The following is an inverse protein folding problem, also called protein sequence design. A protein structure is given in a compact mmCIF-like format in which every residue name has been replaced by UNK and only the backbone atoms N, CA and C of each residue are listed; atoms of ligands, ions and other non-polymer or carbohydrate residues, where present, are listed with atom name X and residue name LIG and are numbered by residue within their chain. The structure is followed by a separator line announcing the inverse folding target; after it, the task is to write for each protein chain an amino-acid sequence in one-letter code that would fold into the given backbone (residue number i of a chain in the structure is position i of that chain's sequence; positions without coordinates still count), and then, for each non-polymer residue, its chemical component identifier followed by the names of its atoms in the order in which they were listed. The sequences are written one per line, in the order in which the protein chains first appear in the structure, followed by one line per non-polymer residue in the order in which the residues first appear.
data_IF_170163587919
#
_entry.id   IF_170163587919
#
_cell.length_a   1.000
_cell.length_b   1.000
_cell.length_c   1.000
_cell.angle_alpha   90.00
_cell.angle_beta   90.00
_cell.angle_gamma   90.00
#
_symmetry.space_group_name_H-M   'P 1'
#
loop_
_entity.id
_entity.type
_entity.pdbx_description
1 polymer ?
#
# COMPACT_ATOMS: atom_id res chain seq x y z
N UNK A 1 19.91 5.82 -44.03
CA UNK A 1 20.62 6.51 -43.05
C UNK A 1 19.44 6.80 -41.62
N UNK A 2 19.32 5.61 -40.86
CA UNK A 2 18.76 5.56 -40.12
C UNK A 2 19.86 5.28 -38.89
N UNK A 3 19.60 6.49 -38.01
CA UNK A 3 19.76 5.86 -36.12
C UNK A 3 19.32 7.25 -35.54
N UNK A 4 18.83 6.89 -34.09
CA UNK A 4 18.91 7.34 -33.08
C UNK A 4 17.81 7.76 -32.65
N UNK A 5 16.68 7.89 -32.38
CA UNK A 5 15.66 7.85 -31.00
C UNK A 5 15.88 6.58 -30.25
N UNK A 6 16.76 6.11 -28.82
CA UNK A 6 16.56 5.17 -28.50
C UNK A 6 16.90 4.87 -27.11
N UNK A 7 16.62 5.91 -26.11
CA UNK A 7 17.12 5.88 -24.78
C UNK A 7 16.23 6.68 -23.58
N UNK A 8 15.02 7.20 -23.78
CA UNK A 8 14.56 7.69 -22.81
C UNK A 8 13.28 6.95 -22.13
N UNK A 9 13.08 5.64 -22.35
CA UNK A 9 12.55 4.64 -21.65
C UNK A 9 12.78 3.67 -20.75
N UNK A 10 14.07 4.06 -20.37
CA UNK A 10 15.17 2.90 -19.60
C UNK A 10 14.76 3.94 -18.03
N UNK A 11 14.63 5.04 -17.79
CA UNK A 11 15.40 5.08 -16.35
C UNK A 11 14.08 5.47 -15.31
N UNK A 12 12.61 4.83 -16.05
CA UNK A 12 11.53 5.23 -15.01
C UNK A 12 11.52 4.11 -14.42
N UNK A 13 12.20 3.23 -14.49
CA UNK A 13 11.92 1.60 -13.57
C UNK A 13 12.60 1.83 -12.47
N UNK A 14 13.80 2.86 -12.55
CA UNK A 14 14.64 3.26 -11.14
C UNK A 14 13.80 4.09 -10.06
N UNK A 15 12.99 4.63 -10.57
CA UNK A 15 11.79 5.34 -9.78
C UNK A 15 10.78 4.86 -8.93
N UNK A 16 10.70 3.31 -8.80
CA UNK A 16 10.24 2.55 -8.29
C UNK A 16 10.83 1.55 -7.21
N UNK A 17 12.33 1.54 -7.67
CA UNK A 17 13.30 1.39 -6.33
C UNK A 17 13.36 2.45 -4.86
N UNK A 18 13.24 3.82 -5.41
CA UNK A 18 13.08 4.43 -4.15
C UNK A 18 11.97 5.16 -3.45
N UNK A 19 11.08 4.54 -3.95
CA UNK A 19 9.83 5.15 -3.49
C UNK A 19 9.66 3.71 -1.80
N UNK A 20 10.72 3.16 -1.38
CA UNK A 20 10.27 2.38 -0.20
C UNK A 20 10.75 3.40 0.98
N UNK A 21 9.66 4.10 1.28
CA UNK A 21 10.44 4.49 2.39
C UNK A 21 10.20 3.94 4.06
N UNK A 22 10.15 2.57 3.76
CA UNK A 22 9.75 1.54 4.87
C UNK A 22 11.18 0.39 4.88
N UNK A 23 12.67 1.16 4.79
CA UNK A 23 13.54 0.27 4.94
C UNK A 23 14.58 1.03 5.94
N UNK A 24 14.72 0.75 7.16
CA UNK A 24 15.71 0.89 7.89
C UNK A 24 17.00 -0.38 7.61
N UNK A 25 17.97 -0.19 6.80
CA UNK A 25 18.59 -1.11 5.98
C UNK A 25 18.89 -1.83 7.41
N UNK A 26 18.73 -3.20 7.21
CA UNK A 26 18.87 -4.39 7.97
C UNK A 26 20.05 -5.43 7.35
N UNK A 27 20.80 -4.96 6.74
CA UNK A 27 21.84 -6.24 6.39
C UNK A 27 23.17 -5.93 6.06
N UNK A 28 23.80 -5.86 7.61
CA UNK A 28 25.29 -5.91 7.34
C UNK A 28 25.93 -5.80 8.82
N UNK A 29 25.12 -6.58 9.81
CA UNK A 29 26.15 -6.85 11.21
C UNK A 29 27.22 -7.63 11.03
N UNK A 30 28.21 -8.04 10.27
CA UNK A 30 29.29 -8.50 10.06
C UNK A 30 29.84 -9.16 11.95
N UNK A 31 30.19 -9.21 12.41
CA UNK A 31 30.84 -9.97 13.99
C UNK A 31 32.11 -8.92 13.12
N UNK A 32 32.45 -8.10 13.72
CA UNK A 32 33.59 -7.73 14.30
C UNK A 32 33.81 -7.31 15.89
N UNK A 33 35.03 -8.06 16.57
CA UNK A 33 35.27 -8.15 18.32
C UNK A 33 34.90 -6.60 19.00
N UNK A 34 34.72 -6.73 19.71
CA UNK A 34 35.12 -6.05 21.24
C UNK A 34 35.37 -4.44 21.24
N UNK A 35 34.20 -3.76 21.42
CA UNK A 35 34.70 -2.02 21.52
C UNK A 35 35.00 -2.28 23.47
N UNK A 36 35.98 -1.75 23.90
CA UNK A 36 36.57 -2.02 25.05
C UNK A 36 35.93 -0.87 26.00
N UNK A 37 35.28 -1.27 27.43
CA UNK A 37 34.99 -0.31 28.00
C UNK A 37 36.05 0.33 28.70
N UNK A 38 36.44 1.67 28.65
CA UNK A 38 36.95 2.66 29.73
C UNK A 38 35.75 3.36 30.42
N UNK A 39 35.63 3.75 31.29
CA UNK A 39 35.53 4.21 32.69
C UNK A 39 35.04 5.37 32.18
N UNK A 40 34.43 6.14 33.50
CA UNK A 40 33.85 7.50 33.13
C UNK A 40 34.75 8.48 33.63
N UNK A 41 36.04 9.71 33.05
CA UNK A 41 35.73 10.95 33.75
C UNK A 41 36.00 12.02 32.49
N UNK A 42 35.18 12.81 32.66
CA UNK A 42 35.79 14.48 31.95
C UNK A 42 35.60 14.24 30.52
N UNK A 43 34.05 14.69 30.19
CA UNK A 43 34.63 15.18 28.72
C UNK A 43 33.07 16.20 28.73
N UNK A 44 32.95 17.47 29.05
CA UNK A 44 32.30 18.44 28.99
C UNK A 44 31.77 18.92 27.63
N UNK A 45 31.26 18.51 26.49
CA UNK A 45 31.12 18.78 25.70
C UNK A 45 29.25 18.49 25.24
N UNK A 46 28.42 19.36 25.04
CA UNK A 46 26.69 19.56 24.30
C UNK A 46 26.61 18.14 23.54
N UNK A 47 26.11 17.39 23.83
CA UNK A 47 25.11 16.23 23.55
C UNK A 47 24.30 16.77 22.12
N UNK A 48 24.73 16.70 21.06
CA UNK A 48 24.02 17.31 19.89
C UNK A 48 22.11 16.72 20.62
N UNK A 49 21.37 17.83 20.65
CA UNK A 49 20.15 17.50 20.64
C UNK A 49 19.54 16.70 19.64
N UNK A 50 19.29 15.54 19.84
CA UNK A 50 18.81 14.72 18.47
C UNK A 50 17.39 14.64 17.96
N UNK A 51 17.77 15.09 16.50
CA UNK A 51 16.51 15.60 15.69
C UNK A 51 14.85 14.85 15.93
N UNK A 52 13.80 15.26 15.58
CA UNK A 52 12.72 14.30 15.50
C UNK A 52 13.03 13.17 15.02
N UNK A 53 13.01 13.26 13.68
CA UNK A 53 13.56 12.11 12.79
C UNK A 53 14.57 11.31 13.18
N UNK A 54 15.80 11.45 13.81
CA UNK A 54 16.19 10.39 14.53
C UNK A 54 15.81 9.52 15.27
N UNK A 55 15.21 10.65 16.61
CA UNK A 55 14.04 10.07 17.79
C UNK A 55 13.34 8.83 16.99
N UNK A 56 12.18 9.35 16.07
CA UNK A 56 11.88 8.55 15.55
C UNK A 56 12.13 7.18 14.65
N UNK A 57 13.33 7.20 13.58
CA UNK A 57 13.78 6.32 13.10
C UNK A 57 14.48 5.13 14.55
N UNK A 58 14.76 5.62 15.70
CA UNK A 58 15.41 4.98 16.68
C UNK A 58 14.36 4.30 17.28
N UNK A 59 13.10 4.29 17.45
CA UNK A 59 11.79 4.43 17.78
C UNK A 59 11.48 2.97 17.22
N UNK A 60 11.35 3.12 16.03
CA UNK A 60 10.98 1.79 14.93
C UNK A 60 11.90 1.12 14.86
N UNK A 61 13.63 1.51 15.48
CA UNK A 61 14.76 0.22 14.81
C UNK A 61 14.69 -0.37 16.00
N UNK A 62 14.28 0.17 17.35
CA UNK A 62 14.11 -0.31 18.38
C UNK A 62 13.41 -1.17 18.70
N UNK A 63 12.01 -1.18 18.45
CA UNK A 63 10.58 -1.76 18.42
C UNK A 63 10.88 -3.06 17.02
N UNK A 64 11.11 -2.95 16.21
CA UNK A 64 11.52 -3.71 15.28
C UNK A 64 12.08 -5.20 15.54
N UNK A 65 13.73 -4.44 16.51
CA UNK A 65 14.82 -5.43 16.92
C UNK A 65 14.20 -6.04 17.75
N UNK A 66 13.20 -5.43 18.92
CA UNK A 66 12.58 -5.91 19.89
C UNK A 66 11.32 -7.04 19.15
N UNK A 67 10.46 -7.15 18.69
CA UNK A 67 9.69 -7.42 18.03
C UNK A 67 10.68 -9.20 17.14
N UNK A 68 11.27 -9.03 16.79
CA UNK A 68 12.19 -9.87 15.78
C UNK A 68 12.83 -10.52 16.65
N UNK A 69 13.24 -10.01 17.73
CA UNK A 69 14.07 -11.35 18.85
C UNK A 69 13.49 -11.55 20.10
N UNK A 70 12.21 -10.96 20.34
CA UNK A 70 11.50 -11.33 21.54
C UNK A 70 11.91 -10.62 22.63
N UNK A 71 12.46 -9.34 22.37
CA UNK A 71 13.16 -8.73 23.49
C UNK A 71 12.84 -7.44 23.85
N UNK A 72 11.99 -8.11 25.32
CA UNK A 72 11.20 -6.62 26.00
C UNK A 72 12.08 -5.48 26.17
N UNK A 73 12.89 -5.78 26.86
CA UNK A 73 13.60 -4.49 27.30
C UNK A 73 13.96 -3.19 25.97
N UNK A 74 14.09 -4.03 24.81
CA UNK A 74 14.46 -3.00 23.26
C UNK A 74 13.22 -2.48 23.57
N UNK A 75 12.02 -3.21 23.12
CA UNK A 75 10.70 -2.71 23.11
C UNK A 75 10.29 -1.77 24.19
N UNK A 76 10.41 -1.72 25.53
CA UNK A 76 10.18 -0.77 26.09
C UNK A 76 11.16 0.94 25.61
N UNK A 77 12.69 0.84 25.75
CA UNK A 77 13.67 1.61 25.02
C UNK A 77 12.74 2.41 23.95
N UNK A 78 12.28 1.01 23.02
CA UNK A 78 11.55 1.62 21.76
C UNK A 78 10.19 2.76 22.33
N UNK A 79 9.24 2.16 23.36
CA UNK A 79 8.33 2.89 23.43
C UNK A 79 8.68 4.43 24.53
N UNK A 80 9.65 4.26 24.99
CA UNK A 80 10.49 5.59 25.88
C UNK A 80 10.71 6.74 24.48
N UNK A 81 11.48 6.14 23.36
CA UNK A 81 11.65 7.14 22.29
C UNK A 81 10.85 7.53 21.84
N UNK A 82 9.83 6.35 21.51
CA UNK A 82 8.55 7.58 20.79
C UNK A 82 7.67 8.45 21.26
N UNK A 83 7.74 8.51 22.80
CA UNK A 83 7.29 9.29 23.20
C UNK A 83 7.96 10.92 23.28
N UNK A 84 9.30 10.44 23.02
CA UNK A 84 9.97 11.83 23.49
C UNK A 84 9.70 12.47 21.90
N UNK A 85 10.07 11.60 21.02
CA UNK A 85 9.40 12.18 19.60
C UNK A 85 8.44 12.72 19.36
N UNK A 86 7.34 12.07 19.55
CA UNK A 86 5.65 12.13 19.80
C UNK A 86 5.89 13.66 20.05
N UNK A 87 6.21 13.89 21.12
CA UNK A 87 6.23 15.20 22.27
C UNK A 87 7.05 16.31 21.30
N UNK A 88 7.73 15.91 20.82
CA UNK A 88 8.98 17.01 20.43
C UNK A 88 8.56 17.45 19.04
N UNK A 89 7.67 16.28 18.11
CA UNK A 89 7.15 16.04 16.89
C UNK A 89 5.84 17.55 16.96
N UNK A 90 5.04 17.08 18.40
CA UNK A 90 3.69 18.29 19.01
C UNK A 90 4.33 19.10 18.73
N UNK A 91 5.69 20.20 19.72
CA UNK A 91 6.30 21.05 19.80
C UNK A 91 6.37 21.87 18.44
N UNK A 92 6.95 20.86 17.65
CA UNK A 92 7.69 21.75 16.24
C UNK A 92 6.46 21.79 15.57
N UNK A 93 5.35 21.07 15.12
CA UNK A 93 3.80 21.39 14.73
C UNK A 93 3.22 22.59 14.94
N UNK A 94 3.29 23.10 16.16
CA UNK A 94 2.47 24.19 16.84
C UNK A 94 3.22 25.35 16.72
N UNK A 95 4.38 24.97 16.33
CA UNK A 95 5.64 26.37 15.73
C UNK A 95 5.26 27.03 14.95
N UNK A 96 4.64 28.16 14.56
CA UNK A 96 3.83 28.41 13.22
C UNK A 96 4.69 28.89 11.86
N UNK A 97 6.36 28.75 11.87
CA UNK A 97 6.64 29.30 11.07
C UNK A 97 7.09 28.20 9.80
N UNK A 98 6.54 28.80 8.79
CA UNK A 98 6.27 28.33 7.50
C UNK A 98 7.33 27.00 6.62
N UNK A 99 6.79 26.18 6.27
CA UNK A 99 7.50 25.18 5.52
C UNK A 99 7.64 24.07 6.28
N UNK A 100 7.10 22.35 6.75
CA UNK A 100 6.95 21.82 7.33
C UNK A 100 8.24 21.02 6.54
N UNK A 101 9.62 21.02 7.41
CA UNK A 101 10.74 20.54 6.39
C UNK A 101 10.30 18.97 6.63
N UNK A 102 10.84 18.52 5.52
CA UNK A 102 10.54 17.08 5.05
C UNK A 102 11.02 15.99 6.42
N UNK A 103 11.88 16.57 7.12
CA UNK A 103 12.24 15.67 8.55
C UNK A 103 10.82 15.86 9.10
N UNK A 104 9.78 16.75 9.36
CA UNK A 104 9.01 16.55 9.81
C UNK A 104 8.03 15.85 9.58
N UNK A 105 7.88 15.43 7.89
CA UNK A 105 6.80 14.98 7.62
C UNK A 105 7.16 13.37 7.90
N UNK A 106 8.45 13.13 7.70
CA UNK A 106 9.05 12.01 7.61
C UNK A 106 9.13 11.24 9.20
N UNK A 107 9.04 12.05 10.16
CA UNK A 107 9.02 11.77 11.51
C UNK A 107 7.61 11.26 11.81
N UNK A 108 6.41 12.02 11.62
CA UNK A 108 5.07 10.94 11.73
C UNK A 108 4.81 10.41 10.96
N UNK A 109 5.37 10.17 9.30
CA UNK A 109 4.88 8.55 8.83
C UNK A 109 5.88 7.65 9.51
N UNK A 110 6.87 8.14 10.25
CA UNK A 110 7.55 6.57 10.87
C UNK A 110 6.71 6.32 12.49
N UNK A 111 6.54 7.90 12.99
CA UNK A 111 5.72 7.61 14.51
C UNK A 111 4.60 6.89 14.02
N UNK A 112 3.33 6.74 13.22
CA UNK A 112 2.25 6.07 12.30
C UNK A 112 2.91 4.65 12.17
N UNK A 113 3.81 4.16 11.59
CA UNK A 113 4.88 3.26 11.52
C UNK A 113 4.83 2.36 12.75
N UNK A 114 5.96 3.33 13.72
CA UNK A 114 5.80 2.77 14.81
C UNK A 114 4.01 2.16 15.70
N UNK A 115 3.89 2.60 15.51
CA UNK A 115 2.47 2.60 16.30
C UNK A 115 1.55 1.18 15.31
N UNK A 116 1.23 1.49 14.09
CA UNK A 116 1.06 0.04 13.46
C UNK A 116 1.33 -1.09 14.08
N UNK A 117 2.90 -1.13 14.32
CA UNK A 117 4.29 -2.00 14.52
C UNK A 117 3.89 -2.51 16.06
N UNK A 118 3.14 -1.86 16.89
CA UNK A 118 2.71 -1.90 17.96
C UNK A 118 1.43 -2.10 18.27
N UNK A 119 0.36 -2.17 17.15
CA UNK A 119 -0.32 -2.56 17.88
C UNK A 119 -0.91 -4.13 17.64
N UNK A 120 -0.14 -5.03 18.22
CA UNK A 120 -0.87 -6.02 18.79
C UNK A 120 -2.05 -6.45 20.41
N UNK A 121 -2.14 -5.19 21.12
CA UNK A 121 -2.78 -5.14 21.98
C UNK A 121 -2.67 -3.65 22.76
N UNK A 122 -2.51 -2.79 21.84
CA UNK A 122 -2.97 -1.42 22.79
C UNK A 122 -4.32 -0.57 22.55
N UNK A 123 -5.24 -0.61 24.04
CA UNK A 123 -6.08 0.14 23.84
C UNK A 123 -5.30 1.45 24.92
N UNK A 124 -4.87 2.64 23.90
CA UNK A 124 -4.63 3.69 24.53
C UNK A 124 -4.06 5.12 23.64
N UNK A 125 -4.50 5.86 23.81
CA UNK A 125 -3.73 7.16 22.88
C UNK A 125 -4.57 7.52 22.03
N UNK A 126 -5.54 7.44 21.73
CA UNK A 126 -6.73 7.82 20.69
C UNK A 126 -6.81 8.96 20.42
N UNK A 127 -6.91 10.37 21.48
CA UNK A 127 -7.24 11.18 21.30
C UNK A 127 -5.90 12.52 20.89
N UNK A 128 -4.85 12.34 21.30
CA UNK A 128 -3.86 13.12 21.20
C UNK A 128 -2.87 12.69 19.58
N UNK A 129 -3.58 11.73 19.22
CA UNK A 129 -3.09 11.15 17.90
C UNK A 129 -3.60 11.67 16.75
N UNK A 130 -5.55 11.62 16.66
CA UNK A 130 -6.00 12.51 16.10
C UNK A 130 -5.45 13.57 16.29
N UNK A 131 -5.36 14.37 16.98
CA UNK A 131 -5.48 15.94 16.99
C UNK A 131 -3.66 16.37 16.28
N UNK A 132 -2.71 15.12 16.28
CA UNK A 132 -1.41 15.29 15.84
C UNK A 132 -1.35 15.14 14.37
N UNK A 133 -2.42 13.72 14.08
CA UNK A 133 -2.89 13.70 12.51
C UNK A 133 -3.72 15.13 11.88
N UNK A 134 -4.37 15.29 12.51
CA UNK A 134 -5.31 17.10 12.11
C UNK A 134 -4.09 17.92 11.40
N UNK A 135 -3.06 18.14 12.72
CA UNK A 135 -2.25 18.81 12.41
C UNK A 135 -1.25 18.96 11.49
N UNK A 136 -0.98 17.44 11.67
CA UNK A 136 -0.07 17.39 10.01
C UNK A 136 -0.67 17.39 9.00
N UNK A 137 -1.95 17.13 8.98
CA UNK A 137 -3.05 17.27 7.75
C UNK A 137 -2.96 18.79 6.91
N UNK A 138 -3.17 19.68 8.61
CA UNK A 138 -3.27 20.92 8.14
C UNK A 138 -2.08 21.70 7.71
N UNK A 139 -0.88 21.21 8.44
CA UNK A 139 0.66 21.64 7.73
C UNK A 139 0.90 21.10 6.11
N UNK A 140 0.12 19.86 6.13
CA UNK A 140 0.28 19.61 4.47
C UNK A 140 -0.64 19.98 3.69
N UNK A 141 -1.32 20.64 3.98
CA UNK A 141 -2.58 21.09 2.92
C UNK A 141 -2.01 22.56 3.00
N UNK A 142 -1.53 23.23 4.04
CA UNK A 142 -0.62 24.49 4.12
C UNK A 142 0.48 24.54 2.99
N UNK A 143 1.40 23.40 3.28
CA UNK A 143 2.65 23.39 2.20
C UNK A 143 2.27 23.21 0.69
N UNK A 144 1.29 22.44 0.47
CA UNK A 144 0.84 21.98 -1.00
C UNK A 144 -0.02 23.55 -1.68
N UNK A 145 -0.74 24.26 -0.89
CA UNK A 145 -1.75 25.40 -1.12
C UNK A 145 -0.30 26.71 -1.42
N UNK A 146 0.69 26.19 -0.62
CA UNK A 146 1.70 27.74 -0.68
C UNK A 146 2.44 27.45 -2.05
N UNK A 147 2.28 26.55 -2.91
CA UNK A 147 2.76 26.32 -4.13
C UNK A 147 4.51 26.68 -4.61
N UNK A 148 5.10 26.86 -3.30
CA UNK A 148 6.50 27.90 -3.80
C UNK A 148 7.55 26.08 -4.26
N UNK A 149 7.30 25.27 -3.87
CA UNK A 149 8.13 23.80 -3.56
C UNK A 149 7.39 22.74 -4.05
N UNK A 150 6.50 23.00 -4.45
CA UNK A 150 6.01 21.19 -4.38
C UNK A 150 6.14 20.25 -5.81
N UNK A 151 6.47 18.87 -5.42
CA UNK A 151 6.22 18.43 -6.78
C UNK A 151 7.73 17.30 -6.51
N UNK A 152 8.26 17.42 -5.13
CA UNK A 152 9.77 16.61 -4.65
C UNK A 152 8.80 14.84 -4.19
N UNK A 153 9.85 14.31 -4.83
CA UNK A 153 9.45 13.20 -4.68
C UNK A 153 8.86 12.31 -3.19
N UNK A 154 8.92 12.85 -2.19
CA UNK A 154 8.35 12.80 -1.13
C UNK A 154 7.07 13.12 -0.80
N UNK A 155 6.86 14.16 -1.93
CA UNK A 155 5.70 15.12 -1.55
C UNK A 155 4.44 14.39 -2.69
N UNK A 156 4.98 13.24 -3.58
CA UNK A 156 4.24 12.20 -4.38
C UNK A 156 4.12 11.07 -3.12
N UNK A 157 5.16 10.63 -2.46
CA UNK A 157 4.52 9.54 -2.16
C UNK A 157 4.45 10.03 -0.65
N UNK A 158 3.92 10.83 -0.09
CA UNK A 158 2.88 11.29 1.10
C UNK A 158 1.71 11.46 0.42
N UNK A 159 1.47 12.08 -0.97
CA UNK A 159 0.69 12.00 -1.75
C UNK A 159 -0.39 10.51 -1.55
N UNK A 160 0.30 9.84 -1.99
CA UNK A 160 -0.14 8.28 -2.54
C UNK A 160 -0.32 7.83 -1.53
N UNK A 161 0.47 7.78 0.00
CA UNK A 161 0.04 7.51 0.91
C UNK A 161 -1.46 8.09 1.83
N UNK A 162 -1.93 9.48 1.70
CA UNK A 162 -2.67 10.24 2.22
C UNK A 162 -3.77 9.31 1.08
N UNK A 163 -3.98 9.27 -0.08
CA UNK A 163 -5.18 8.68 -0.89
C UNK A 163 -5.04 7.58 -0.52
N UNK A 164 -4.51 6.50 -0.38
CA UNK A 164 -4.59 5.12 -0.12
C UNK A 164 -5.50 5.10 1.01
N UNK A 165 -4.88 5.80 2.07
CA UNK A 165 -5.62 5.77 3.44
C UNK A 165 -7.00 6.13 3.94
N UNK A 166 -7.47 7.61 2.60
CA UNK A 166 -8.60 8.23 2.49
C UNK A 166 -9.63 6.63 1.72
N UNK A 167 -9.37 6.00 1.17
CA UNK A 167 -9.42 5.31 0.15
C UNK A 167 -10.18 4.18 0.80
N UNK A 168 -9.51 3.17 2.02
CA UNK A 168 -9.11 2.17 2.88
C UNK A 168 -10.06 3.05 3.74
N UNK A 169 -10.31 4.10 4.43
CA UNK A 169 -11.42 4.89 5.46
C UNK A 169 -12.41 5.25 4.52
N UNK A 170 -12.82 4.68 3.19
CA UNK A 170 -13.97 5.43 2.51
C UNK A 170 -13.97 7.00 2.93
N UNK A 171 -13.35 7.78 2.77
CA UNK A 171 -13.42 9.31 3.00
C UNK A 171 -13.20 10.29 1.76
N UNK A 172 -13.95 11.25 2.08
CA UNK A 172 -13.91 12.02 0.38
C UNK A 172 -12.42 12.52 0.47
N UNK A 173 -11.78 12.38 -0.83
CA UNK A 173 -10.50 13.06 -1.16
C UNK A 173 -10.98 15.05 -1.52
N UNK A 174 -10.05 15.46 -0.61
CA UNK A 174 -9.95 16.85 -1.04
C UNK A 174 -9.62 17.40 -1.80
N UNK A 175 -10.24 17.67 -2.84
CA UNK A 175 -9.90 19.03 -4.23
C UNK A 175 -8.35 19.21 -4.69
N UNK A 176 -7.83 19.32 -3.62
CA UNK A 176 -6.34 20.21 -3.58
C UNK A 176 -5.00 18.55 -3.46
N UNK A 177 -5.56 17.34 -2.91
CA UNK A 177 -5.25 16.50 -3.17
C UNK A 177 -5.62 15.55 -4.39
N UNK A 178 -6.68 15.73 -5.17
CA UNK A 178 -6.28 15.42 -6.55
C UNK A 178 -5.91 16.00 -7.64
N UNK A 179 -5.56 17.20 -7.57
CA UNK A 179 -4.81 17.95 -8.61
C UNK A 179 -3.08 17.23 -8.70
N UNK A 180 -3.14 16.36 -9.49
CA UNK A 180 -1.56 16.32 -9.42
C UNK A 180 -0.61 16.92 -9.99
N UNK A 181 -0.84 17.56 -10.79
CA UNK A 181 0.31 19.03 -11.34
C UNK A 181 0.73 19.66 -10.10
N UNK A 182 -0.04 19.53 -8.83
CA UNK A 182 0.55 20.01 -8.37
C UNK A 182 1.91 19.40 -7.53
N UNK A 183 1.80 17.95 -8.06
CA UNK A 183 3.00 17.20 -7.23
C UNK A 183 4.00 17.12 -8.60
N UNK A 184 3.99 17.88 -9.29
CA UNK A 184 4.76 17.73 -10.83
C UNK A 184 4.81 16.03 -11.41
N UNK A 185 3.61 15.52 -11.15
CA UNK A 185 3.35 13.91 -11.65
C UNK A 185 2.76 14.29 -13.09
N UNK A 186 3.51 13.60 -14.03
CA UNK A 186 3.14 13.79 -15.67
C UNK A 186 3.89 12.20 -16.14
N UNK A 187 2.89 11.55 -16.70
CA UNK A 187 3.82 10.62 -17.33
C UNK A 187 2.37 9.38 -17.44
N UNK A 188 2.20 8.34 -18.28
CA UNK A 188 1.38 7.33 -18.67
C UNK A 188 1.48 6.55 -17.64
N UNK A 189 2.96 6.47 -17.05
CA UNK A 189 3.37 5.09 -15.89
C UNK A 189 2.12 5.84 -14.82
N UNK A 190 1.86 7.04 -14.61
CA UNK A 190 1.03 7.66 -13.37
C UNK A 190 -0.80 7.40 -13.96
N UNK A 191 -0.85 6.61 -14.69
CA UNK A 191 -2.35 6.35 -14.94
C UNK A 191 -3.14 5.21 -13.58
N UNK A 192 -2.22 4.37 -13.17
CA UNK A 192 -2.68 3.45 -12.13
C UNK A 192 -2.97 4.71 -10.73
N UNK A 193 -1.84 5.51 -10.50
CA UNK A 193 -2.09 6.38 -9.29
C UNK A 193 -3.14 7.43 -9.79
N UNK A 194 -3.39 7.73 -10.73
CA UNK A 194 -4.77 8.61 -11.06
C UNK A 194 -5.99 8.23 -10.82
N UNK A 195 -5.75 6.33 -11.36
CA UNK A 195 -7.60 5.53 -11.50
C UNK A 195 -7.53 5.43 -9.70
N UNK A 196 -6.65 5.38 -8.80
CA UNK A 196 -6.58 5.50 -7.44
C UNK A 196 -7.36 6.34 -6.92
N UNK A 197 -7.44 7.72 -7.43
CA UNK A 197 -7.71 9.06 -6.87
C UNK A 197 -9.54 8.61 -7.43
N UNK A 198 -9.79 8.45 -8.65
CA UNK A 198 -10.45 8.30 -9.14
C UNK A 198 -11.41 6.96 -7.91
N UNK A 199 -11.14 5.86 -8.24
CA UNK A 199 -11.79 4.78 -7.34
C UNK A 199 -11.93 5.11 -5.93
N UNK A 200 -11.10 6.27 -5.07
CA UNK A 200 -11.51 6.73 -3.87
C UNK A 200 -12.75 7.10 -3.70
N UNK A 201 -12.96 8.57 -4.68
CA UNK A 201 -14.14 9.31 -4.71
C UNK A 201 -15.23 8.60 -4.81
N UNK A 202 -15.23 7.59 -5.68
CA UNK A 202 -16.19 6.75 -6.08
C UNK A 202 -16.49 5.70 -5.23
N UNK A 203 -15.66 5.40 -4.45
CA UNK A 203 -15.77 4.64 -3.05
C UNK A 203 -16.63 5.27 -2.17
N UNK A 204 -16.52 6.28 -2.09
CA UNK A 204 -17.02 7.21 -1.03
C UNK A 204 -18.48 7.73 -1.39
N UNK A 205 -18.49 7.59 -3.06
CA UNK A 205 -19.97 7.72 -3.08
C UNK A 205 -20.59 6.65 -3.21
N UNK A 206 -20.61 5.41 -3.36
CA UNK A 206 -21.00 4.35 -3.44
C UNK A 206 -21.09 4.11 -1.54
N UNK A 207 -20.72 4.13 -0.72
CA UNK A 207 -20.91 4.24 0.51
C UNK A 207 -21.81 4.89 1.13
N UNK A 208 -21.72 6.27 0.65
CA UNK A 208 -22.68 6.89 1.15
C UNK A 208 -24.10 7.13 0.11
N UNK A 209 -24.36 6.23 -1.18
CA UNK A 209 -25.61 6.26 -1.93
C UNK A 209 -26.21 5.38 -0.58
N UNK A 210 -26.03 4.43 0.27
CA UNK A 210 -26.67 3.57 0.97
C UNK A 210 -27.83 4.75 2.41
N UNK A 211 -27.21 5.34 2.98
CA UNK A 211 -27.25 6.59 3.78
C UNK A 211 -28.41 7.54 4.07
N UNK A 212 -28.91 7.48 2.38
CA UNK A 212 -30.37 8.52 2.02
C UNK A 212 -31.17 7.60 1.08
N UNK A 213 -31.00 6.01 1.24
CA UNK A 213 -32.43 5.47 0.86
C UNK A 213 -33.34 4.81 1.53
N UNK A 214 -33.35 4.78 3.07
CA UNK A 214 -33.87 4.02 4.26
C UNK A 214 -35.34 5.28 4.17
N UNK A 215 -35.15 6.48 3.99
CA UNK A 215 -36.35 7.07 4.63
C UNK A 215 -37.03 8.44 2.95
N UNK A 216 -36.51 7.82 1.37
CA UNK A 216 -37.45 8.19 0.56
C UNK A 216 -38.46 7.21 -0.01
N UNK A 217 -39.90 8.02 0.33
CA UNK A 217 -41.23 7.65 -0.40
C UNK A 217 -40.26 7.39 -1.86
N UNK A 218 -41.34 6.34 -2.21
CA UNK A 218 -41.76 5.33 -3.90
C UNK A 218 -41.89 6.86 -4.91
N UNK A 219 -42.61 7.70 -4.55
CA UNK A 219 -41.74 8.97 -4.99
C UNK A 219 -40.59 9.37 -5.88
N UNK A 220 -39.61 8.85 -5.00
CA UNK A 220 -38.59 9.79 -5.75
C UNK A 220 -37.59 8.84 -6.43
N UNK A 221 -38.28 7.48 -6.53
CA UNK A 221 -37.31 6.43 -8.01
C UNK A 221 -36.34 7.13 -8.98
N UNK A 222 -36.64 8.23 -9.48
CA UNK A 222 -35.73 8.27 -10.37
C UNK A 222 -34.60 9.77 -10.18
N UNK A 223 -34.68 10.26 -8.79
CA UNK A 223 -33.34 10.87 -8.13
C UNK A 223 -32.47 9.62 -7.84
N UNK A 224 -33.27 8.23 -7.55
CA UNK A 224 -32.52 7.39 -6.88
C UNK A 224 -31.64 6.82 -8.29
N UNK A 225 -32.37 6.59 -9.25
CA UNK A 225 -31.74 6.11 -10.43
C UNK A 225 -30.69 6.90 -10.80
N UNK A 226 -30.62 8.26 -10.88
CA UNK A 226 -29.47 9.73 -11.40
C UNK A 226 -28.43 9.25 -10.62
N UNK A 227 -28.55 9.12 -9.05
CA UNK A 227 -27.63 9.26 -8.11
C UNK A 227 -26.52 8.01 -8.50
N UNK A 228 -27.53 6.44 -8.76
CA UNK A 228 -26.70 5.17 -9.15
C UNK A 228 -26.17 5.00 -10.57
N UNK A 229 -26.60 5.85 -11.38
CA UNK A 229 -26.30 6.01 -12.57
C UNK A 229 -24.98 7.66 -13.03
N UNK A 230 -25.11 8.43 -11.77
CA UNK A 230 -24.16 9.22 -11.52
C UNK A 230 -22.73 8.72 -10.98
N UNK A 231 -22.56 7.36 -10.33
CA UNK A 231 -21.57 6.56 -10.05
C UNK A 231 -21.57 5.21 -10.99
N UNK A 232 -22.45 4.76 -11.71
CA UNK A 232 -22.16 3.66 -12.48
C UNK A 232 -21.16 3.67 -14.11
N UNK A 233 -21.33 5.00 -14.16
CA UNK A 233 -20.96 5.72 -15.64
C UNK A 233 -19.69 5.38 -15.59
N UNK A 234 -18.81 6.47 -14.52
CA UNK A 234 -17.67 6.71 -14.41
C UNK A 234 -17.09 5.80 -13.99
N UNK A 235 -17.57 4.97 -12.82
CA UNK A 235 -16.66 3.63 -12.99
C UNK A 235 -16.69 2.52 -14.13
N UNK A 236 -17.58 2.36 -14.84
CA UNK A 236 -17.29 1.74 -16.34
C UNK A 236 -16.09 2.49 -16.91
N UNK A 237 -16.34 3.91 -17.52
CA UNK A 237 -15.28 4.50 -17.82
C UNK A 237 -13.52 4.29 -17.09
N UNK A 238 -13.69 4.06 -16.01
CA UNK A 238 -12.63 3.76 -15.44
C UNK A 238 -11.76 2.76 -15.49
N UNK A 239 -12.80 1.57 -15.78
CA UNK A 239 -12.68 0.04 -15.76
C UNK A 239 -12.16 0.00 -17.39
N UNK A 240 -12.51 0.80 -18.09
CA UNK A 240 -12.25 0.61 -19.45
C UNK A 240 -11.03 1.60 -19.83
N UNK A 241 -10.57 3.06 -18.84
CA UNK A 241 -9.32 3.39 -18.82
C UNK A 241 -8.03 2.42 -18.66
N UNK A 242 -8.10 1.71 -17.36
CA UNK A 242 -7.68 0.25 -16.94
C UNK A 242 -7.54 -0.53 -18.10
N UNK A 243 -8.83 -1.48 -18.32
CA UNK A 243 -7.91 -2.24 -19.25
C UNK A 243 -7.37 -1.48 -20.64
N UNK A 244 -7.73 -0.70 -20.86
CA UNK A 244 -6.84 0.27 -22.37
C UNK A 244 -5.14 0.46 -21.96
N UNK A 245 -4.87 1.18 -20.62
CA UNK A 245 -3.58 1.42 -20.10
C UNK A 245 -2.97 -0.17 -19.92
N UNK A 246 -3.30 -1.64 -19.80
CA UNK A 246 -3.03 -2.21 -19.76
C UNK A 246 -2.43 -3.08 -21.17
N UNK A 247 -3.25 -2.49 -22.15
CA UNK A 247 -2.95 -3.19 -23.84
C UNK A 247 -1.88 -2.32 -24.31
N UNK A 248 -1.77 -1.31 -23.86
CA UNK A 248 -0.63 0.16 -23.86
C UNK A 248 0.37 -0.23 -23.58
N UNK A 249 0.79 -1.18 -22.59
CA UNK A 249 2.41 -1.79 -21.94
C UNK A 249 2.67 -2.67 -22.88
N UNK A 250 4.32 -2.15 -22.93
CA UNK A 250 5.14 -2.93 -23.75
C UNK A 250 5.12 -4.37 -23.27
N UNK A 251 5.38 -5.26 -24.00
CA UNK A 251 5.19 -6.69 -24.13
C UNK A 251 6.31 -7.47 -23.04
N UNK A 252 7.93 -6.27 -22.93
CA UNK A 252 8.54 -6.81 -22.40
C UNK A 252 7.92 -6.35 -20.74
N UNK A 253 7.30 -5.99 -20.66
CA UNK A 253 6.99 -5.15 -18.81
C UNK A 253 5.63 -5.99 -18.64
N UNK A 254 5.42 -7.33 -19.36
CA UNK A 254 4.63 -8.33 -18.96
C UNK A 254 5.44 -9.67 -17.92
N UNK A 255 4.00 -9.99 -17.20
CA UNK A 255 4.60 -11.46 -16.65
C UNK A 255 5.20 -12.33 -17.61
N UNK A 256 5.86 -13.41 -17.10
CA UNK A 256 5.74 -15.31 -18.34
C UNK A 256 4.87 -16.05 -17.33
N UNK A 257 4.12 -16.62 -17.46
CA UNK A 257 3.21 -17.76 -16.43
C UNK A 257 4.10 -19.10 -16.59
N UNK A 258 4.45 -20.01 -15.67
CA UNK A 258 4.92 -20.97 -15.31
C UNK A 258 4.02 -21.94 -14.36
N UNK A 259 3.58 -23.30 -15.10
CA UNK A 259 2.97 -24.29 -13.83
C UNK A 259 3.99 -24.97 -13.14
N UNK A 260 3.82 -24.60 -11.54
CA UNK A 260 4.96 -25.72 -10.90
C UNK A 260 4.63 -26.84 -11.17
N UNK A 261 5.15 -27.98 -11.30
CA UNK A 261 5.02 -29.33 -11.00
C UNK A 261 5.48 -30.00 -9.59
N UNK A 262 4.26 -30.08 -9.26
CA UNK A 262 4.32 -30.94 -7.76
C UNK A 262 5.74 -32.03 -8.33
N UNK A 263 6.66 -32.14 -7.56
CA UNK A 263 7.32 -33.08 -7.09
C UNK A 263 6.77 -33.94 -5.55
N UNK A 264 6.23 -34.60 -5.85
CA UNK A 264 5.50 -35.77 -4.38
C UNK A 264 6.19 -35.52 -3.24
N UNK A 265 7.29 -35.41 -3.39
CA UNK A 265 8.69 -35.19 -1.93
C UNK A 265 8.48 -34.29 -1.13
N UNK A 266 8.24 -33.10 -1.73
CA UNK A 266 8.37 -31.55 -1.53
C UNK A 266 7.38 -31.25 -0.28
N UNK A 267 7.32 -31.08 0.59
CA UNK A 267 6.32 -30.04 1.40
C UNK A 267 6.38 -29.00 1.37
N UNK A 268 5.46 -28.34 0.63
CA UNK A 268 4.93 -26.95 0.34
C UNK A 268 4.15 -26.58 -0.82
N UNK A 269 3.56 -27.86 -1.85
CA UNK A 269 2.66 -27.91 -2.94
C UNK A 269 1.68 -27.21 -2.36
N UNK A 270 0.98 -26.92 -0.95
CA UNK A 270 -0.09 -26.14 -1.00
C UNK A 270 -0.13 -24.55 -0.04
N UNK A 271 1.09 -23.82 -0.85
CA UNK A 271 1.60 -22.84 -0.50
C UNK A 271 1.29 -21.79 -2.10
N UNK A 272 1.21 -22.69 -2.67
CA UNK A 272 0.83 -21.88 -4.29
C UNK A 272 -0.83 -22.28 -4.62
N UNK A 273 -1.92 -21.07 -4.94
CA UNK A 273 -3.09 -21.08 -5.37
C UNK A 273 -2.50 -21.03 -7.15
N UNK A 274 -3.24 -22.65 -7.49
CA UNK A 274 -3.88 -23.05 -8.43
C UNK A 274 -2.61 -23.53 -9.39
N UNK A 275 -1.51 -23.73 -8.41
CA UNK A 275 0.21 -24.11 -9.24
C UNK A 275 0.68 -23.51 -9.99
N UNK A 276 0.14 -21.85 -9.99
CA UNK A 276 0.43 -21.39 -11.02
C UNK A 276 1.16 -19.97 -10.76
N UNK A 277 2.46 -19.71 -11.18
CA UNK A 277 3.20 -19.00 -11.12
C UNK A 277 3.48 -17.63 -12.01
N UNK A 278 3.49 -16.68 -12.08
CA UNK A 278 3.26 -14.98 -12.88
C UNK A 278 5.25 -14.62 -12.32
N UNK A 279 6.40 -15.12 -13.32
CA UNK A 279 7.55 -13.94 -13.60
C UNK A 279 7.58 -12.86 -14.18
N UNK A 280 8.32 -11.52 -13.60
CA UNK A 280 8.20 -10.53 -13.61
C UNK A 280 9.62 -10.36 -14.22
N UNK A 281 9.90 -9.41 -14.84
CA UNK A 281 10.79 -8.47 -15.20
C UNK A 281 11.73 -8.06 -13.75
N UNK A 282 11.37 -7.29 -12.89
CA UNK A 282 11.42 -6.84 -11.71
C UNK A 282 10.25 -6.93 -10.86
N UNK A 283 11.13 -6.77 -9.52
CA UNK A 283 9.84 -6.31 -7.98
C UNK A 283 9.29 -4.99 -8.89
N UNK A 284 9.83 -3.82 -9.33
CA UNK A 284 8.98 -2.54 -9.47
C UNK A 284 7.56 -2.77 -11.00
N UNK A 285 7.89 -3.95 -12.17
CA UNK A 285 7.03 -4.30 -12.44
C UNK A 285 5.61 -4.81 -11.89
N UNK A 286 6.39 -6.79 -11.18
CA UNK A 286 5.51 -7.09 -10.09
C UNK A 286 4.84 -6.32 -9.25
N UNK A 287 4.89 -4.90 -8.32
CA UNK A 287 4.65 -4.10 -8.35
C UNK A 287 3.04 -2.88 -8.62
N UNK A 288 3.83 -3.16 -9.45
CA UNK A 288 2.76 -2.18 -10.96
C UNK A 288 1.46 -2.95 -11.40
N UNK A 289 1.76 -4.27 -11.59
CA UNK A 289 0.45 -5.01 -12.23
C UNK A 289 -0.24 -5.32 -10.76
N UNK A 290 0.23 -5.32 -9.35
CA UNK A 290 -0.38 -5.63 -8.12
C UNK A 290 -1.32 -4.13 -7.96
N UNK A 291 -0.88 -3.08 -8.42
CA UNK A 291 -1.84 -2.07 -8.26
C UNK A 291 -2.42 -1.94 -9.11
N UNK A 292 -2.29 -2.38 -10.10
CA UNK A 292 -3.17 -2.39 -11.18
C UNK A 292 -4.38 -3.43 -11.13
N UNK A 293 -4.17 -4.38 -10.62
CA UNK A 293 -5.24 -5.75 -10.32
C UNK A 293 -5.73 -5.19 -8.96
N UNK A 294 -5.22 -4.47 -7.90
CA UNK A 294 -5.91 -4.34 -7.13
C UNK A 294 -7.32 -3.00 -6.84
N UNK A 295 -6.35 -1.71 -7.76
CA UNK A 295 -7.75 -1.25 -8.17
C UNK A 295 -8.50 -1.52 -8.87
N UNK A 296 -8.36 -2.40 -10.35
CA UNK A 296 -9.38 -2.64 -10.82
C UNK A 296 -10.23 -3.76 -10.05
N UNK A 297 -9.95 -4.74 -9.02
CA UNK A 297 -10.73 -5.57 -8.16
C UNK A 297 -11.86 -4.46 -7.71
N UNK A 298 -11.31 -3.48 -7.20
CA UNK A 298 -12.45 -2.13 -6.48
C UNK A 298 -13.15 -1.81 -7.60
N UNK A 299 -12.81 -0.79 -8.57
CA UNK A 299 -13.75 -0.68 -9.52
C UNK A 299 -14.63 -1.63 -9.98
N UNK A 300 -14.72 -2.93 -10.06
CA UNK A 300 -15.78 -3.89 -10.31
C UNK A 300 -16.22 -4.33 -8.93
N UNK A 301 -15.63 -4.22 -8.05
CA UNK A 301 -16.47 -3.76 -6.47
C UNK A 301 -17.37 -2.99 -6.74
N UNK A 302 -17.31 -1.87 -6.60
CA UNK A 302 -18.13 -0.21 -7.41
C UNK A 302 -18.94 -0.64 -8.14
N UNK A 303 -18.66 -1.66 -9.18
CA UNK A 303 -19.85 -1.75 -10.20
C UNK A 303 -20.91 -2.37 -9.58
N UNK A 304 -20.61 -3.75 -8.65
CA UNK A 304 -21.46 -4.93 -8.44
C UNK A 304 -22.33 -4.03 -7.41
N UNK A 305 -21.20 -3.41 -6.62
CA UNK A 305 -22.72 -2.81 -5.28
C UNK A 305 -23.31 -1.64 -5.83
N UNK A 306 -23.41 -1.30 -6.92
CA UNK A 306 -24.49 -0.06 -8.09
C UNK A 306 -25.21 -1.09 -8.32
N UNK A 307 -24.97 -2.32 -9.62
CA UNK A 307 -25.62 -2.95 -9.32
C UNK A 307 -26.23 -3.82 -9.24
N UNK A 308 -26.03 -3.85 -7.62
CA UNK A 308 -27.17 -4.56 -6.26
C UNK A 308 -28.01 -3.64 -5.85
N UNK A 309 -28.06 -2.73 -6.15
CA UNK A 309 -28.88 -1.34 -5.50
C UNK A 309 -29.53 -0.97 -6.62
N UNK A 310 -29.66 -0.83 -7.85
CA UNK A 310 -30.45 -0.84 -8.53
C UNK A 310 -31.85 -1.51 -8.83
N UNK A 311 -33.01 -0.73 -8.60
CA UNK A 311 -34.72 -1.63 -8.28
C UNK A 311 -34.37 -2.65 -9.13
N UNK A 312 -34.37 -2.20 -10.74
CA UNK A 312 -34.50 -3.72 -11.43
C UNK A 312 -33.98 -4.22 -12.25
N UNK A 313 -33.56 -5.15 -10.45
CA UNK A 313 -32.60 -5.94 -10.65
C UNK A 313 -33.09 -7.81 -11.26
N UNK A 314 -34.15 -7.52 -12.19
CA UNK A 314 -34.68 -8.05 -12.64
C UNK A 314 -34.54 -8.47 -14.09
N UNK A 315 -33.64 -7.53 -14.64
CA UNK A 315 -33.15 -7.35 -16.46
C UNK A 315 -32.63 -7.92 -16.01
N UNK A 316 -32.58 -9.53 -17.79
CA UNK A 316 -31.68 -10.18 -17.38
C UNK A 316 -29.90 -9.63 -18.55
N UNK A 317 -30.34 -8.63 -18.72
CA UNK A 317 -29.14 -7.88 -19.09
C UNK A 317 -28.07 -7.63 -17.99
N UNK A 318 -28.59 -7.27 -16.79
CA UNK A 318 -28.32 -6.38 -16.00
C UNK A 318 -27.43 -7.97 -15.27
N UNK A 319 -28.23 -9.17 -15.37
CA UNK A 319 -27.76 -10.27 -14.60
C UNK A 319 -26.26 -10.94 -15.73
N UNK A 320 -26.74 -10.44 -16.93
CA UNK A 320 -25.08 -10.98 -17.68
C UNK A 320 -24.07 -10.37 -17.49
N UNK A 321 -24.47 -8.78 -17.01
CA UNK A 321 -23.50 -7.76 -16.77
C UNK A 321 -22.72 -8.03 -15.31
N UNK A 322 -23.20 -8.44 -14.53
CA UNK A 322 -22.69 -8.80 -12.84
C UNK A 322 -22.26 -10.05 -12.69
N UNK A 323 -22.59 -11.10 -14.18
CA UNK A 323 -22.04 -12.36 -14.21
C UNK A 323 -20.31 -12.10 -14.68
N UNK A 324 -20.13 -11.25 -16.15
CA UNK A 324 -18.91 -10.23 -16.41
C UNK A 324 -18.14 -9.99 -15.76
N UNK A 325 -18.51 -9.02 -14.74
CA UNK A 325 -17.79 -8.49 -13.83
C UNK A 325 -17.37 -9.29 -12.43
N UNK A 326 -18.34 -10.63 -12.42
CA UNK A 326 -17.59 -11.55 -11.22
C UNK A 326 -16.84 -12.35 -11.92
N UNK A 327 -16.58 -13.14 -13.09
CA UNK A 327 -15.35 -13.38 -13.68
C UNK A 327 -14.55 -12.85 -13.82
N UNK A 328 -14.46 -11.25 -14.69
CA UNK A 328 -13.48 -10.25 -13.97
C UNK A 328 -12.80 -10.52 -12.96
N UNK A 329 -13.48 -10.44 -11.87
CA UNK A 329 -12.66 -10.45 -10.56
C UNK A 329 -12.04 -11.61 -10.10
N UNK A 330 -12.47 -12.72 -10.35
CA UNK A 330 -12.02 -14.24 -10.31
C UNK A 330 -10.58 -14.15 -11.11
N UNK A 331 -10.46 -13.73 -12.14
CA UNK A 331 -9.17 -13.54 -13.27
C UNK A 331 -8.52 -12.39 -12.33
N UNK A 332 -8.84 -11.86 -11.79
CA UNK A 332 -7.97 -10.33 -11.46
C UNK A 332 -7.46 -11.22 -10.11
N UNK A 333 -8.11 -11.84 -9.08
CA UNK A 333 -7.91 -12.55 -8.23
C UNK A 333 -6.61 -13.93 -8.59
N UNK A 334 -7.22 -14.83 -9.38
CA UNK A 334 -5.84 -15.28 -9.86
C UNK A 334 -4.84 -14.87 -10.09
N UNK A 335 -4.75 -14.00 -11.53
CA UNK A 335 -3.79 -13.57 -11.57
C UNK A 335 -2.95 -12.41 -10.46
N UNK A 336 -3.79 -11.89 -9.32
CA UNK A 336 -2.49 -11.32 -8.61
C UNK A 336 -2.11 -12.20 -7.52
N UNK A 337 -3.17 -13.72 -7.05
CA UNK A 337 -2.07 -14.83 -6.41
C UNK A 337 -1.30 -15.14 -7.07
N UNK A 338 -1.30 -15.16 -8.09
CA UNK A 338 0.05 -16.02 -9.03
C UNK A 338 1.53 -15.10 -8.88
N UNK A 339 0.93 -14.20 -8.19
CA UNK A 339 2.04 -13.09 -8.54
C UNK A 339 3.07 -13.44 -7.53
N UNK A 340 2.27 -13.66 -6.16
CA UNK A 340 2.86 -13.79 -5.16
C UNK A 340 4.32 -14.30 -4.61
N UNK A 341 4.22 -15.33 -5.40
CA UNK A 341 5.42 -16.36 -5.09
C UNK A 341 6.66 -15.69 -5.95
N UNK A 342 6.71 -14.81 -6.38
CA UNK A 342 8.22 -14.43 -6.79
C UNK A 342 8.35 -13.31 -5.96
N UNK A 343 7.25 -12.39 -5.59
CA UNK A 343 7.31 -11.17 -4.89
C UNK A 343 7.50 -12.16 -3.67
N UNK A 344 7.73 -12.79 -2.78
CA UNK A 344 7.96 -13.49 -1.77
C UNK A 344 9.37 -14.27 -1.84
N UNK A 345 9.91 -14.03 -3.15
CA UNK A 345 10.94 -14.79 -3.61
C UNK A 345 10.89 -16.09 -3.13
N UNK A 346 9.63 -17.14 -3.06
CA UNK A 346 9.70 -18.24 -2.82
C UNK A 346 10.10 -19.15 -4.28
N UNK A 347 10.53 -18.85 -5.18
CA UNK A 347 10.20 -19.51 -6.48
C UNK A 347 11.79 -19.30 -7.37
N UNK A 348 12.45 -20.40 -8.00
CA UNK A 348 13.49 -19.85 -8.96
C UNK A 348 13.24 -20.66 -10.07
N UNK A 349 13.64 -20.27 -10.92
CA UNK A 349 14.10 -21.08 -12.51
C UNK A 349 15.23 -21.91 -12.75
N UNK A 350 14.84 -23.56 -12.03
CA UNK A 350 15.72 -24.55 -12.34
C UNK A 350 16.19 -24.75 -13.47
N UNK A 351 16.99 -25.91 -13.78
CA UNK A 351 16.89 -26.34 -14.89
C UNK A 351 16.07 -27.59 -15.66
N UNK A 352 14.83 -27.82 -15.38
CA UNK A 352 13.66 -28.40 -15.33
C UNK A 352 12.75 -28.04 -15.45
N UNK A 353 12.96 -26.42 -15.08
CA UNK A 353 11.27 -26.01 -14.85
C UNK A 353 11.19 -24.90 -13.68
N UNK A 354 10.45 -24.31 -13.34
CA UNK A 354 10.27 -23.64 -12.26
C UNK A 354 10.09 -24.28 -10.85
N UNK A 355 11.02 -24.01 -9.84
CA UNK A 355 10.74 -24.67 -8.56
C UNK A 355 10.25 -23.52 -7.46
N UNK A 356 9.84 -24.33 -6.31
CA UNK A 356 9.55 -23.73 -5.83
C UNK A 356 10.88 -23.89 -4.60
N UNK A 357 11.16 -22.54 -3.73
CA UNK A 357 12.09 -22.88 -3.00
C UNK A 357 11.04 -22.59 -1.51
N UNK A 358 11.37 -23.63 -0.80
CA UNK A 358 11.42 -23.67 0.65
C UNK A 358 11.51 -22.45 1.58
N UNK A 359 10.32 -21.87 2.16
CA UNK A 359 9.52 -20.50 3.47
C UNK A 359 10.96 -21.07 4.12
N UNK A 360 12.04 -19.82 4.46
CA UNK A 360 12.90 -19.79 4.69
C UNK A 360 14.33 -20.17 4.39
N UNK A 361 14.53 -20.37 3.44
CA UNK A 361 15.56 -21.10 2.77
C UNK A 361 16.67 -19.97 2.02
N UNK A 362 16.07 -18.80 1.86
CA UNK A 362 17.37 -17.53 1.09
C UNK A 362 16.99 -16.20 1.58
N UNK A 363 17.82 -15.66 1.99
CA UNK A 363 18.00 -14.01 2.69
C UNK A 363 16.32 -13.68 2.50
N UNK A 364 16.46 -12.89 3.28
CA UNK A 364 14.94 -12.90 3.92
C UNK A 364 14.27 -11.73 2.54
N UNK A 365 13.61 -12.08 2.04
CA UNK A 365 12.48 -10.94 1.35
C UNK A 365 12.65 -9.25 2.00
N UNK A 366 13.17 -8.43 1.38
CA UNK A 366 13.78 -7.15 1.65
C UNK A 366 12.51 -6.51 2.59
N UNK A 367 12.00 -6.23 3.51
CA UNK A 367 10.85 -5.59 3.74
C UNK A 367 10.32 -4.09 3.34
N UNK A 368 11.05 -3.67 2.42
CA UNK A 368 11.30 -2.72 1.52
C UNK A 368 10.43 -3.34 0.10
N UNK A 369 10.73 -4.42 0.12
CA UNK A 369 10.20 -5.30 -1.05
C UNK A 369 8.45 -5.52 -1.41
N UNK A 370 8.50 -6.04 0.26
CA UNK A 370 7.19 -6.82 0.90
C UNK A 370 6.72 -5.44 0.93
N UNK A 371 6.83 -4.47 1.32
CA UNK A 371 5.71 -3.22 1.66
C UNK A 371 5.37 -2.63 0.26
N UNK A 372 5.88 -2.82 -0.66
CA UNK A 372 4.90 -2.29 -2.00
C UNK A 372 4.10 -3.39 -2.10
N UNK A 373 3.33 -4.46 -1.89
CA UNK A 373 2.34 -5.08 -1.92
C UNK A 373 1.40 -5.16 -0.57
N UNK A 374 1.86 -4.18 0.30
CA UNK A 374 0.92 -3.84 1.98
C UNK A 374 -0.33 -3.72 1.08
N UNK A 375 -0.12 -2.11 0.21
CA UNK A 375 -1.81 -1.97 0.35
C UNK A 375 -1.95 -2.68 -0.64
N UNK A 376 -1.89 -3.25 -2.18
CA UNK A 376 -2.38 -4.15 -2.87
C UNK A 376 -3.09 -5.25 -2.07
N UNK A 377 -2.76 -6.28 -1.07
CA UNK A 377 -3.31 -6.79 -0.78
C UNK A 377 -4.42 -6.93 0.44
N UNK A 378 -4.04 -5.76 1.24
CA UNK A 378 -4.97 -5.19 2.12
C UNK A 378 -6.18 -5.18 1.39
N UNK A 379 -6.17 -4.33 0.27
CA UNK A 379 -7.71 -3.75 -0.28
C UNK A 379 -7.94 -5.06 -0.96
N UNK A 380 -7.41 -5.44 -1.12
CA UNK A 380 -8.12 -7.20 -2.32
C UNK A 380 -8.31 -7.86 -1.21
N UNK A 381 -7.69 -8.24 0.22
CA UNK A 381 -8.71 -8.83 1.30
C UNK A 381 -9.70 -8.08 1.78
N UNK A 382 -10.14 -6.39 1.36
CA UNK A 382 -11.35 -6.55 2.20
C UNK A 382 -12.54 -6.47 1.29
N UNK A 383 -12.57 -7.02 0.06
CA UNK A 383 -13.59 -7.07 -1.03
C UNK A 383 -13.95 -8.15 -0.76
N UNK A 384 -15.54 -8.04 -0.38
CA UNK A 384 -16.53 -9.41 -0.26
C UNK A 384 -16.91 -10.26 -1.35
N UNK A 385 -16.57 -9.52 -2.56
CA UNK A 385 -17.39 -10.15 -3.71
C UNK A 385 -16.40 -11.18 -4.50
N UNK A 386 -15.06 -11.43 -3.97
CA UNK A 386 -13.83 -12.16 -4.82
C UNK A 386 -14.19 -13.60 -3.96
N UNK A 387 -14.26 -15.26 -4.80
CA UNK A 387 -14.32 -16.08 -4.06
C UNK A 387 -13.54 -16.17 -2.81
N UNK A 388 -14.38 -17.09 -1.58
CA UNK A 388 -13.34 -17.05 -0.26
C UNK A 388 -12.21 -17.60 -0.73
N UNK A 389 -12.15 -18.66 -1.54
CA UNK A 389 -9.99 -19.53 -1.69
C UNK A 389 -10.10 -18.60 -1.94
N UNK A 390 -10.00 -17.70 -2.83
CA UNK A 390 -8.86 -16.65 -2.82
C UNK A 390 -8.46 -15.64 -2.27
N UNK A 391 -10.18 -15.43 -1.67
CA UNK A 391 -9.64 -14.05 -0.63
C UNK A 391 -8.74 -14.81 0.88
N UNK A 392 -9.23 -16.22 0.65
CA UNK A 392 -8.48 -16.66 2.42
C UNK A 392 -6.96 -16.83 1.74
N UNK A 393 -6.73 -17.43 0.54
CA UNK A 393 -5.28 -16.85 0.20
C UNK A 393 -4.61 -15.78 0.11
N UNK A 394 -5.16 -14.78 -0.25
CA UNK A 394 -4.62 -13.40 -0.13
C UNK A 394 -4.42 -12.72 1.15
N UNK A 395 -5.35 -13.26 2.00
CA UNK A 395 -5.05 -13.27 3.80
C UNK A 395 -4.25 -13.96 4.34
N UNK A 396 -4.02 -15.02 3.69
CA UNK A 396 -2.84 -15.88 4.64
C UNK A 396 -1.22 -15.34 3.80
N UNK A 397 -1.25 -14.69 3.00
CA UNK A 397 -0.36 -13.96 2.26
C UNK A 397 0.29 -12.34 2.63
N UNK A 398 -0.88 -12.34 2.74
CA UNK A 398 -0.81 -10.58 3.42
C UNK A 398 -0.45 -10.94 5.03
N UNK A 399 -0.81 -11.79 5.82
CA UNK A 399 -0.35 -12.51 7.00
C UNK A 399 1.86 -12.38 6.59
N UNK A 400 1.81 -13.05 5.74
CA UNK A 400 3.83 -13.57 5.64
C UNK A 400 3.95 -12.37 5.78
N UNK A 401 3.23 -10.99 4.08
CA UNK A 401 3.61 -10.08 4.39
C UNK A 401 4.12 -9.24 5.08
N UNK A 402 2.94 -8.88 6.39
CA UNK A 402 2.94 -8.24 7.24
C UNK A 402 3.65 -8.38 8.84
N UNK A 403 4.03 -10.02 8.65
CA UNK A 403 5.31 -10.23 9.35
C UNK A 403 6.75 -9.93 9.14
N UNK A 404 7.09 -9.66 7.52
CA UNK A 404 8.38 -9.65 6.71
C UNK A 404 8.22 -7.63 7.39
N UNK A 405 6.71 -7.33 7.24
CA UNK A 405 7.19 -5.52 7.19
C UNK A 405 7.04 -5.05 8.88
N UNK A 406 6.81 -6.10 9.26
CA UNK A 406 6.69 -5.88 11.26
C UNK A 406 5.66 -4.80 11.32
N UNK A 407 4.27 -5.45 10.67
CA UNK A 407 3.50 -4.34 10.77
C UNK A 407 2.16 -4.89 11.22
N UNK A 408 1.77 -4.53 12.94
CA UNK A 408 0.53 -5.17 13.59
C UNK A 408 -0.74 -5.01 12.84
N UNK A 409 -1.20 -3.90 12.13
CA UNK A 409 -2.57 -3.83 11.52
C UNK A 409 -3.05 -4.42 10.60
N UNK A 410 -1.83 -4.66 9.37
CA UNK A 410 -1.66 -5.37 8.50
C UNK A 410 -1.85 -6.87 8.88
N UNK A 411 -1.31 -7.48 9.96
CA UNK A 411 -1.27 -8.89 10.71
C UNK A 411 -2.59 -8.61 11.28
N UNK A 412 -3.51 -7.87 11.96
CA UNK A 412 -5.15 -8.07 12.01
C UNK A 412 -5.90 -8.01 11.17
N UNK A 413 -5.59 -7.26 9.92
CA UNK A 413 -6.63 -7.51 8.98
C UNK A 413 -6.72 -8.78 8.29
N UNK A 414 -5.14 -9.46 8.50
CA UNK A 414 -5.22 -10.76 8.21
C UNK A 414 -5.76 -11.87 8.45
N UNK A 415 -6.24 -11.56 9.99
CA UNK A 415 -7.13 -12.34 10.56
C UNK A 415 -8.77 -12.10 10.85
N UNK A 416 -8.94 -11.19 10.28
CA UNK A 416 -10.73 -10.83 10.11
C UNK A 416 -10.96 -11.48 8.97
#
# INVERSE_FOLDING_TARGET
MFDNHNSRINCCVDSFEHSSIFSPASSTIRRHPSWPITSPERASHTRPTRSTLQLAILAIAHTTFGRSTKNVAALTIGSKIYSQSLAATNLTLRSSWRVVMDGVILTVLHLSHFENSMTQKAQSVTEDIEIIAANAFNHLMARFTSHENAGSELDKITRRHLVRSLLLRSMPIPSWLKNRSIFGEIGSSLVPDQCLVEVADLRYCVNHISIGLDDIPASESGQIVTKVRGVLVPAQELEMKLVKWAKEIPMMDYWSTFRVRDDEEEPGANDIFDQTVHLYPSISHAAMWAQYRAIRLHVNEIILKVFHREIESSNPDTKFYKNIVRLNMEKLALDFSASLQFVLGWVELGRTGMKMIRKGRRDAVKASTASLFCWPLTVSTMISEIPEQHRSYLKSRLRDVSELVDDGVLETIAHL
#
